data_IF_368868919520
#
_entry.id   IF_368868919520
#
_cell.length_a   1.000
_cell.length_b   1.000
_cell.length_c   1.000
_cell.angle_alpha   90.00
_cell.angle_beta   90.00
_cell.angle_gamma   90.00
#
_symmetry.space_group_name_H-M   'P 1'
#
loop_
_entity.id
_entity.type
_entity.pdbx_description
1 polymer ?
#
# COMPACT_ATOMS: atom_id res chain seq x y z
N UNK A 1 7.56 -8.60 17.24
CA UNK A 1 6.72 -7.59 15.35
C UNK A 1 6.32 -8.03 14.66
N UNK A 2 6.43 -9.50 13.67
CA UNK A 2 5.67 -10.10 12.70
C UNK A 2 4.56 -11.08 13.27
N UNK A 3 4.33 -11.51 14.63
CA UNK A 3 3.81 -12.79 14.95
C UNK A 3 2.42 -11.75 15.56
N UNK A 4 2.81 -10.72 15.87
CA UNK A 4 1.69 -9.46 16.28
C UNK A 4 0.60 -9.24 15.10
N UNK A 5 1.39 -9.05 13.77
CA UNK A 5 0.54 -8.14 13.06
C UNK A 5 -0.11 -10.09 12.48
N UNK A 6 0.33 -11.28 12.12
CA UNK A 6 -0.92 -12.10 11.82
C UNK A 6 -1.30 -12.69 13.00
N UNK A 7 -1.62 -12.07 14.04
CA UNK A 7 -2.69 -12.93 15.27
C UNK A 7 -3.41 -11.46 14.56
N UNK A 8 -3.05 -10.68 14.51
CA UNK A 8 -4.35 -9.26 14.26
C UNK A 8 -5.00 -10.03 12.77
N UNK A 9 -4.72 -10.03 11.87
CA UNK A 9 -4.90 -10.71 10.94
C UNK A 9 -5.53 -11.67 10.57
N UNK A 10 -5.51 -12.85 11.64
CA UNK A 10 -6.00 -13.87 12.36
C UNK A 10 -7.57 -13.80 13.00
N UNK A 11 -7.59 -12.25 13.63
CA UNK A 11 -8.51 -11.44 14.48
C UNK A 11 -8.62 -12.24 16.16
N UNK A 12 -7.21 -12.55 16.22
CA UNK A 12 -6.94 -12.61 17.76
C UNK A 12 -6.56 -11.73 18.29
N UNK A 13 -7.02 -11.56 19.66
CA UNK A 13 -6.40 -10.52 20.30
C UNK A 13 -4.70 -10.56 20.11
N UNK A 14 -4.16 -9.45 19.68
CA UNK A 14 -2.48 -8.99 19.94
C UNK A 14 -2.08 -8.04 21.13
N UNK A 15 -0.72 -8.83 21.68
CA UNK A 15 -0.28 -7.83 23.22
C UNK A 15 -0.26 -6.47 23.12
N UNK A 16 -0.20 -6.16 21.40
CA UNK A 16 -0.47 -4.37 21.41
C UNK A 16 -0.81 -3.86 20.19
N UNK A 17 -1.75 -3.37 19.80
CA UNK A 17 -2.28 -3.05 18.55
C UNK A 17 -1.34 -2.58 17.04
N UNK A 18 -1.11 -3.68 16.42
CA UNK A 18 -0.01 -3.26 15.45
C UNK A 18 -0.25 -1.82 14.14
N UNK A 19 0.47 -0.92 14.30
CA UNK A 19 0.23 0.04 13.79
C UNK A 19 1.65 0.55 12.45
N UNK A 20 1.09 1.44 11.90
CA UNK A 20 1.88 2.07 10.67
C UNK A 20 1.16 3.29 10.85
N UNK A 21 2.34 4.45 11.62
CA UNK A 21 2.00 5.72 11.82
C UNK A 21 2.76 6.78 10.67
N UNK A 22 2.85 7.40 9.61
CA UNK A 22 3.02 8.35 9.02
C UNK A 22 2.95 9.34 9.57
N UNK A 23 4.24 9.90 9.18
CA UNK A 23 4.52 11.47 10.01
C UNK A 23 4.90 12.41 8.84
N UNK A 24 4.35 13.00 8.84
CA UNK A 24 4.92 14.11 7.43
C UNK A 24 6.25 14.67 8.26
N UNK A 25 7.13 15.34 7.45
CA UNK A 25 8.52 15.61 7.96
C UNK A 25 8.41 17.02 8.63
N UNK A 26 7.70 17.75 8.22
CA UNK A 26 7.18 19.23 8.83
C UNK A 26 6.31 18.83 10.37
N UNK A 27 5.84 18.32 10.46
CA UNK A 27 4.89 17.72 11.40
C UNK A 27 6.22 16.89 12.35
N UNK A 28 6.99 16.27 11.94
CA UNK A 28 7.94 15.56 12.76
C UNK A 28 9.02 16.77 13.51
N UNK A 29 8.91 17.56 12.87
CA UNK A 29 10.17 19.05 13.19
C UNK A 29 9.33 19.68 14.17
N UNK A 30 7.90 19.90 14.08
CA UNK A 30 7.24 20.77 15.18
C UNK A 30 6.97 19.46 16.42
N UNK A 31 7.08 18.17 16.66
CA UNK A 31 6.71 17.36 17.48
C UNK A 31 8.65 17.65 18.42
N UNK A 32 9.54 17.42 17.87
CA UNK A 32 10.33 17.51 18.36
C UNK A 32 10.66 19.08 19.08
N UNK A 33 10.32 20.30 18.33
CA UNK A 33 10.17 21.53 18.77
C UNK A 33 9.34 21.13 20.40
N UNK A 34 8.37 20.65 20.23
CA UNK A 34 7.55 20.51 21.26
C UNK A 34 8.18 19.51 22.97
N UNK A 35 8.35 18.73 22.22
CA UNK A 35 9.51 17.65 23.28
C UNK A 35 10.78 17.74 23.55
N UNK A 36 11.17 18.61 22.71
CA UNK A 36 12.63 19.60 22.97
C UNK A 36 13.54 17.96 22.83
N UNK A 37 13.21 17.21 22.14
CA UNK A 37 14.63 16.12 21.93
C UNK A 37 13.95 15.66 21.04
N UNK A 38 14.45 14.82 19.76
CA UNK A 38 14.03 13.93 18.89
C UNK A 38 13.46 12.39 19.59
N UNK A 39 14.04 12.08 20.66
CA UNK A 39 13.63 10.80 21.15
C UNK A 39 12.72 10.02 21.44
N UNK A 40 11.27 10.69 21.00
CA UNK A 40 10.27 9.81 21.37
C UNK A 40 9.78 9.24 19.74
N UNK A 41 10.64 9.19 19.19
CA UNK A 41 10.63 8.94 17.70
C UNK A 41 10.90 7.14 18.06
N UNK A 42 11.95 6.78 18.86
CA UNK A 42 12.99 5.45 19.19
C UNK A 42 11.46 5.00 20.17
N UNK A 43 10.54 5.09 20.58
CA UNK A 43 9.85 4.84 21.43
C UNK A 43 8.23 4.41 20.30
N UNK A 44 8.39 4.76 18.57
CA UNK A 44 7.26 4.28 18.28
C UNK A 44 8.55 3.18 17.17
N UNK A 45 7.03 2.39 17.29
CA UNK A 45 7.34 0.87 16.50
C UNK A 45 6.38 1.00 15.70
N UNK A 46 6.92 1.04 14.46
CA UNK A 46 6.45 0.93 13.06
C UNK A 46 5.98 -0.51 12.78
N UNK A 47 4.69 -1.52 13.10
CA UNK A 47 5.01 -2.67 12.63
C UNK A 47 4.57 -3.12 11.16
N UNK A 48 4.31 -2.09 10.35
CA UNK A 48 3.79 -2.83 9.06
C UNK A 48 4.78 -1.88 8.25
N UNK A 49 5.64 -2.48 7.26
CA UNK A 49 5.71 -1.05 6.12
C UNK A 49 5.28 -1.04 5.00
N UNK A 50 5.29 0.10 4.64
CA UNK A 50 4.88 0.51 2.97
C UNK A 50 5.56 -0.31 2.20
N UNK A 51 5.54 -1.05 1.73
CA UNK A 51 6.39 -1.61 -0.16
C UNK A 51 5.69 -0.47 -1.05
N UNK A 52 6.36 -0.25 -1.77
CA UNK A 52 6.00 0.80 -2.76
C UNK A 52 4.99 0.03 -3.07
N UNK A 53 4.13 0.77 -3.91
CA UNK A 53 3.35 0.46 -4.96
C UNK A 53 3.14 0.85 -6.69
N UNK A 54 3.58 0.12 -7.03
CA UNK A 54 3.72 0.63 -8.23
C UNK A 54 2.51 1.29 -9.10
N UNK A 55 2.58 2.19 -9.88
CA UNK A 55 1.65 3.03 -10.47
C UNK A 55 0.74 2.25 -10.71
N UNK A 56 -0.46 3.01 -10.21
CA UNK A 56 -1.74 2.19 -10.11
C UNK A 56 -2.55 3.36 -11.12
N UNK A 57 -1.93 4.07 -11.91
CA UNK A 57 -2.51 5.09 -13.08
C UNK A 57 -2.67 4.62 -14.23
N UNK A 58 -3.78 4.80 -14.53
CA UNK A 58 -4.83 4.98 -16.12
C UNK A 58 -3.54 6.46 -16.70
N UNK A 59 -2.68 5.67 -17.62
CA UNK A 59 -2.03 7.07 -18.81
C UNK A 59 -3.27 7.22 -19.00
N UNK A 60 -3.71 8.66 -19.47
CA UNK A 60 -5.04 9.57 -20.02
C UNK A 60 -4.77 9.32 -21.27
N UNK A 61 -3.41 9.38 -21.49
CA UNK A 61 -3.36 9.90 -23.29
C UNK A 61 -2.67 8.61 -24.05
N UNK A 62 -2.93 8.00 -23.58
CA UNK A 62 -2.39 6.67 -24.16
C UNK A 62 -3.19 5.75 -25.11
N UNK A 63 -3.03 4.92 -25.32
CA UNK A 63 -4.10 3.82 -26.64
C UNK A 63 -4.92 3.80 -25.84
N UNK A 64 -6.15 3.59 -26.94
CA UNK A 64 -7.56 3.03 -26.09
C UNK A 64 -7.58 2.03 -24.94
N UNK A 65 -6.50 0.77 -24.95
CA UNK A 65 -6.85 -0.15 -24.16
C UNK A 65 -5.30 0.09 -23.32
N UNK A 66 -5.03 0.15 -22.02
CA UNK A 66 -4.14 0.12 -20.92
C UNK A 66 -3.80 -0.69 -20.39
N UNK A 67 -2.67 -1.66 -20.22
CA UNK A 67 -2.61 -2.73 -19.34
C UNK A 67 -1.83 -1.59 -18.04
N UNK A 68 -2.06 -1.98 -16.66
CA UNK A 68 -1.72 -1.94 -15.83
C UNK A 68 -0.51 -2.60 -15.12
N UNK A 69 0.35 -2.67 -14.22
CA UNK A 69 1.56 -3.14 -13.76
C UNK A 69 1.16 -4.76 -13.28
N UNK A 70 0.07 -4.98 -13.13
CA UNK A 70 -0.37 -5.92 -12.61
C UNK A 70 -1.16 -7.08 -13.58
N UNK A 71 -1.35 -6.34 -15.15
CA UNK A 71 -1.82 -6.95 -16.13
C UNK A 71 -3.19 -6.98 -16.41
N UNK A 72 -3.80 -6.12 -15.60
CA UNK A 72 -5.42 -6.05 -16.08
C UNK A 72 -4.91 -4.81 -16.78
N UNK A 73 -6.17 -5.26 -18.17
CA UNK A 73 -6.73 -4.28 -19.06
C UNK A 73 -7.50 -3.56 -18.66
N UNK A 74 -7.68 -2.22 -19.37
CA UNK A 74 -8.75 -1.16 -19.17
C UNK A 74 -8.83 -0.59 -20.27
N UNK A 75 -10.25 -0.30 -20.49
CA UNK A 75 -10.16 0.72 -22.01
C UNK A 75 -10.66 2.03 -21.30
N UNK A 76 -9.52 2.96 -21.90
CA UNK A 76 -9.25 4.28 -21.73
C UNK A 76 -9.68 5.58 -22.76
N UNK A 77 -9.98 5.41 -23.63
CA UNK A 77 -10.50 5.97 -24.48
C UNK A 77 -12.08 6.68 -24.36
N UNK A 78 -12.16 6.44 -23.59
CA UNK A 78 -13.82 6.78 -23.17
C UNK A 78 -13.88 6.72 -21.74
N UNK A 79 -15.30 7.77 -21.00
CA UNK A 79 -15.14 7.97 -19.61
C UNK A 79 -16.18 7.29 -19.56
N UNK A 80 -16.91 6.59 -17.97
CA UNK A 80 -16.08 6.30 -17.04
C UNK A 80 -15.13 4.66 -17.92
N UNK A 81 -13.93 4.75 -17.10
CA UNK A 81 -13.13 3.97 -17.35
C UNK A 81 -13.78 2.44 -17.49
N UNK A 82 -13.44 1.68 -18.28
CA UNK A 82 -14.27 0.39 -18.57
C UNK A 82 -12.88 -0.64 -17.98
N UNK A 83 -13.10 -2.26 -17.11
CA UNK A 83 -12.71 -3.03 -16.88
C UNK A 83 -12.44 -4.28 -17.91
N UNK A 84 -11.43 -3.77 -19.17
CA UNK A 84 -11.58 -5.53 -20.43
C UNK A 84 -11.55 -6.62 -19.70
N UNK A 85 -10.33 -6.61 -18.90
CA UNK A 85 -9.86 -8.15 -18.67
C UNK A 85 -9.42 -7.73 -17.13
N UNK A 86 -9.72 -8.34 -16.03
CA UNK A 86 -8.56 -8.66 -15.17
C UNK A 86 -7.40 -9.50 -15.19
N UNK A 87 -6.72 -8.85 -14.30
CA UNK A 87 -4.65 -10.01 -14.08
C UNK A 87 -5.30 -10.74 -13.22
N UNK A 88 -6.72 -11.56 -12.67
CA UNK A 88 -6.61 -12.95 -12.49
C UNK A 88 -8.47 -12.99 -12.52
N UNK A 89 -8.34 -14.02 -13.18
CA UNK A 89 -9.85 -14.45 -13.77
C UNK A 89 -10.51 -15.14 -12.64
N UNK A 90 -9.95 -15.90 -11.83
CA UNK A 90 -10.01 -16.77 -10.63
C UNK A 90 -9.49 -15.92 -9.34
N UNK A 91 -9.93 -16.11 -8.34
CA UNK A 91 -9.54 -15.97 -6.94
C UNK A 91 -7.83 -16.65 -6.49
N UNK A 92 -7.49 -17.19 -7.27
CA UNK A 92 -6.09 -17.94 -7.25
C UNK A 92 -4.90 -16.94 -7.89
N UNK A 93 -3.67 -17.27 -6.84
CA UNK A 93 -2.28 -16.74 -7.59
C UNK A 93 -1.29 -17.47 -8.35
N UNK A 94 -2.12 -18.78 -8.13
CA UNK A 94 -1.31 -20.20 -8.64
C UNK A 94 -0.80 -19.31 -10.09
N UNK A 95 0.74 -19.29 -10.51
CA UNK A 95 1.24 -19.09 -11.69
C UNK A 95 0.90 -17.51 -12.14
N UNK A 96 0.76 -16.66 -11.08
CA UNK A 96 0.82 -15.27 -11.01
C UNK A 96 2.36 -14.55 -11.09
N UNK A 97 2.48 -14.33 -12.06
CA UNK A 97 3.79 -13.75 -11.86
C UNK A 97 3.90 -12.27 -11.39
N UNK A 98 4.20 -12.21 -9.79
CA UNK A 98 4.83 -10.53 -9.60
C UNK A 98 5.32 -9.52 -10.72
N UNK A 99 4.71 -8.31 -11.01
CA UNK A 99 5.91 -7.66 -11.50
C UNK A 99 6.88 -6.91 -10.75
N UNK A 100 7.89 -6.84 -11.21
CA UNK A 100 9.20 -6.23 -10.44
C UNK A 100 8.98 -4.98 -10.05
#
# INVERSE_FOLDING_TARGET
>A
CRDRVLAALRFEEPDTVPYQLPIEDDVIERIDVHYGDPAWRERLQQHVGFVGMGSLGIVMDGPAVYADHFGTVWRVDKRPHHLERPALIEPDLTGYTWPD
#
